data_IF_914274801514
#
_entry.id   IF_914274801514
#
_cell.length_a   1.000
_cell.length_b   1.000
_cell.length_c   1.000
_cell.angle_alpha   90.00
_cell.angle_beta   90.00
_cell.angle_gamma   90.00
#
_symmetry.space_group_name_H-M   'P 1'
#
loop_
_entity.id
_entity.type
_entity.pdbx_description
1 polymer ?
#
# COMPACT_ATOMS: atom_id res chain seq x y z
N UNK A 1 14.51 -0.66 3.18
CA UNK A 1 14.28 1.00 2.79
C UNK A 1 13.13 0.98 1.92
N UNK A 2 12.68 0.01 1.09
CA UNK A 2 11.77 -0.48 0.23
C UNK A 2 10.36 -0.27 1.31
N UNK A 3 10.59 -0.70 2.84
CA UNK A 3 9.20 -0.90 3.30
C UNK A 3 8.61 0.12 3.81
N UNK A 4 9.86 1.40 3.76
CA UNK A 4 8.96 2.67 4.31
C UNK A 4 8.19 3.36 3.06
N UNK A 5 8.29 2.98 1.88
CA UNK A 5 7.01 3.29 0.77
C UNK A 5 5.98 2.60 0.94
N UNK A 6 6.42 1.05 1.16
CA UNK A 6 4.66 0.62 1.65
C UNK A 6 4.22 0.95 2.23
N UNK A 7 4.97 1.42 4.03
CA UNK A 7 4.32 1.53 5.06
C UNK A 7 3.49 3.23 5.12
N UNK A 8 4.35 4.02 4.06
CA UNK A 8 3.07 5.72 3.79
C UNK A 8 2.34 5.18 3.06
N UNK A 9 2.27 4.33 1.53
CA UNK A 9 1.57 4.02 0.98
C UNK A 9 -0.22 3.39 1.89
N UNK A 10 0.38 2.38 2.26
CA UNK A 10 -0.77 1.97 3.60
C UNK A 10 -1.61 3.19 4.40
N UNK A 11 -0.83 4.17 5.02
CA UNK A 11 -0.93 5.05 5.92
C UNK A 11 -2.04 6.26 5.29
N UNK A 12 -1.38 5.93 3.80
CA UNK A 12 -2.42 7.19 2.64
C UNK A 12 -3.58 6.60 2.57
N UNK A 13 -4.17 5.01 2.16
CA UNK A 13 -4.82 4.66 2.32
C UNK A 13 -5.86 4.20 3.43
N UNK A 14 -5.11 4.01 4.25
CA UNK A 14 -6.26 4.16 5.61
C UNK A 14 -6.60 5.62 5.99
N UNK A 15 -5.92 6.56 5.54
CA UNK A 15 -6.29 8.25 6.07
C UNK A 15 -7.45 8.49 5.26
N UNK A 16 -8.09 7.77 3.54
CA UNK A 16 -8.74 8.15 2.98
C UNK A 16 -9.91 7.37 3.01
N UNK A 17 -9.98 6.43 3.82
CA UNK A 17 -11.10 5.51 4.38
C UNK A 17 -11.57 6.06 5.70
N UNK A 18 -10.49 6.63 6.78
CA UNK A 18 -10.53 7.23 7.39
C UNK A 18 -11.68 8.83 7.54
N UNK A 19 -10.81 9.05 7.02
CA UNK A 19 -11.50 10.86 6.35
C UNK A 19 -12.48 10.56 5.32
N UNK A 20 -13.15 9.22 5.36
CA UNK A 20 -14.64 8.91 4.54
C UNK A 20 -14.64 9.47 3.37
N UNK A 21 -13.25 9.95 2.37
CA UNK A 21 -12.95 10.22 1.05
C UNK A 21 -13.30 8.80 0.55
N UNK A 22 -13.33 7.79 0.66
CA UNK A 22 -13.22 6.42 0.52
C UNK A 22 -13.71 5.17 0.98
N UNK A 23 -14.51 4.42 0.46
CA UNK A 23 -14.82 3.07 0.81
C UNK A 23 -14.03 2.22 1.34
N UNK A 24 -14.08 1.09 2.62
CA UNK A 24 -12.67 0.22 2.97
C UNK A 24 -12.33 -0.65 1.99
N UNK A 25 -12.98 -0.96 0.64
CA UNK A 25 -12.50 -1.51 -0.51
C UNK A 25 -12.28 -0.86 -1.79
N UNK A 26 -12.33 0.22 -1.61
CA UNK A 26 -12.19 0.98 -3.06
C UNK A 26 -10.71 1.34 -3.16
N UNK A 27 -9.73 1.18 -2.65
CA UNK A 27 -8.62 1.13 -2.71
C UNK A 27 -7.74 -0.48 -3.66
N UNK A 28 -8.84 -1.03 -3.63
CA UNK A 28 -8.36 -2.30 -4.16
C UNK A 28 -8.92 -2.64 -6.24
N UNK A 29 -10.21 -1.23 -5.87
CA UNK A 29 -11.20 -2.03 -7.15
C UNK A 29 -11.54 -0.71 -7.84
N UNK A 30 -11.03 0.15 -7.60
CA UNK A 30 -11.72 1.59 -7.61
C UNK A 30 -10.58 2.09 -8.57
N UNK A 31 -11.40 1.82 -9.95
CA UNK A 31 -10.12 2.44 -11.25
C UNK A 31 -10.38 3.78 -11.02
N UNK A 32 -8.97 4.62 -11.77
CA UNK A 32 -8.61 5.97 -11.70
C UNK A 32 -7.91 6.52 -12.82
N UNK A 33 -7.82 7.47 -13.36
CA UNK A 33 -6.96 7.96 -14.30
C UNK A 33 -5.30 7.96 -14.05
N UNK A 34 -4.59 7.28 -14.09
CA UNK A 34 -3.67 7.60 -13.53
C UNK A 34 -2.28 8.40 -14.12
N UNK A 35 -2.94 9.68 -14.86
CA UNK A 35 -1.92 10.61 -14.74
C UNK A 35 -2.75 11.83 -13.67
N UNK A 36 -3.13 11.42 -12.66
CA UNK A 36 -3.93 12.08 -11.55
C UNK A 36 -3.94 13.39 -11.92
N UNK A 37 -4.44 14.13 -12.97
CA UNK A 37 -4.82 15.18 -13.67
C UNK A 37 -6.16 15.90 -14.45
N UNK A 38 -6.92 14.40 -14.04
CA UNK A 38 -8.21 14.51 -14.49
C UNK A 38 -8.98 14.92 -13.87
N UNK A 39 -9.33 16.26 -13.95
CA UNK A 39 -10.28 17.23 -12.78
C UNK A 39 -11.71 16.82 -12.58
N UNK A 40 -12.24 15.78 -13.67
CA UNK A 40 -13.58 15.11 -13.58
C UNK A 40 -13.56 14.21 -12.86
N UNK A 41 -12.47 13.70 -12.29
CA UNK A 41 -12.47 12.44 -11.06
C UNK A 41 -13.33 12.50 -9.85
N UNK A 42 -13.68 11.41 -9.72
CA UNK A 42 -14.41 11.49 -8.32
C UNK A 42 -13.35 11.57 -7.11
N UNK A 43 -13.94 12.46 -6.04
CA UNK A 43 -12.89 12.61 -4.88
C UNK A 43 -12.05 11.22 -4.44
N UNK A 44 -12.74 10.15 -4.32
CA UNK A 44 -11.87 8.53 -4.03
C UNK A 44 -10.92 8.29 -5.15
N UNK A 45 -11.01 8.76 -6.13
CA UNK A 45 -10.20 8.13 -6.98
C UNK A 45 -9.07 9.22 -7.00
N UNK A 46 -9.14 10.09 -7.11
CA UNK A 46 -8.18 11.04 -6.93
C UNK A 46 -7.19 11.05 -6.05
N UNK A 47 -7.76 10.87 -4.57
CA UNK A 47 -6.51 10.69 -3.56
C UNK A 47 -6.08 9.10 -3.52
N UNK A 48 -6.77 8.00 -4.03
CA UNK A 48 -5.97 6.85 -4.58
C UNK A 48 -5.32 7.01 -5.66
N UNK A 49 -5.01 7.56 -6.84
CA UNK A 49 -4.31 7.69 -7.72
C UNK A 49 -3.38 8.81 -6.70
N UNK A 50 -3.53 9.75 -6.21
CA UNK A 50 -2.17 10.31 -5.31
C UNK A 50 -1.61 9.01 -4.59
N UNK A 51 -1.55 8.92 -3.63
CA UNK A 51 -1.45 7.90 -2.70
C UNK A 51 -0.58 6.84 -3.54
N UNK A 52 -0.98 6.05 -4.99
CA UNK A 52 -0.35 5.52 -5.90
C UNK A 52 0.99 6.44 -6.47
N UNK A 53 0.93 7.59 -6.36
CA UNK A 53 1.63 8.19 -7.43
C UNK A 53 2.62 8.23 -6.67
N UNK A 54 2.87 8.83 -5.49
CA UNK A 54 3.69 9.25 -4.16
C UNK A 54 4.81 7.69 -4.16
N UNK A 55 3.44 6.54 -4.08
CA UNK A 55 4.21 5.17 -3.75
C UNK A 55 5.31 4.76 -5.00
N UNK A 56 5.09 5.17 -6.25
CA UNK A 56 5.89 4.98 -7.39
C UNK A 56 7.09 5.76 -7.25
N UNK A 57 6.89 7.44 -7.05
CA UNK A 57 8.16 8.36 -6.69
C UNK A 57 8.60 7.98 -5.76
N UNK A 58 8.18 7.47 -4.54
CA UNK A 58 9.38 6.66 -3.59
C UNK A 58 10.04 5.38 -4.19
N UNK A 59 9.63 4.76 -4.29
CA UNK A 59 10.10 3.10 -5.20
C UNK A 59 11.26 3.82 -6.55
N UNK A 60 11.01 4.97 -7.10
CA UNK A 60 12.27 5.64 -8.31
C UNK A 60 13.52 6.08 -7.21
N UNK A 61 13.67 5.98 -6.00
CA UNK A 61 14.82 6.47 -5.22
C UNK A 61 15.80 4.67 -5.06
N UNK A 62 15.05 3.40 -5.27
CA UNK A 62 15.77 2.67 -5.03
C UNK A 62 15.92 1.73 -5.99
N UNK A 63 17.26 1.35 -6.02
CA UNK A 63 17.43 0.43 -7.02
C UNK A 63 16.17 -0.61 -7.38
N UNK A 64 16.62 -1.02 -8.98
CA UNK A 64 15.43 -2.21 -9.00
C UNK A 64 15.64 -3.40 -8.30
N UNK A 65 15.05 -4.26 -7.69
CA UNK A 65 15.05 -6.17 -7.03
C UNK A 65 15.62 -6.57 -8.28
N UNK A 66 17.37 -7.22 -8.30
CA UNK A 66 17.50 -8.23 -9.27
C UNK A 66 17.14 -9.37 -9.10
N UNK A 67 16.53 -9.58 -7.78
CA UNK A 67 16.19 -11.11 -7.30
C UNK A 67 14.56 -11.16 -6.77
N UNK A 68 13.70 -11.79 -7.11
CA UNK A 68 12.75 -12.03 -6.63
C UNK A 68 12.43 -13.31 -5.61
N UNK A 69 12.33 -12.83 -4.67
CA UNK A 69 12.28 -13.94 -3.04
C UNK A 69 11.17 -14.56 -3.75
N UNK A 70 11.38 -15.98 -3.55
CA UNK A 70 11.01 -17.26 -3.99
C UNK A 70 9.48 -17.61 -2.70
N UNK A 71 8.66 -17.73 -3.36
CA UNK A 71 7.25 -17.64 -2.17
C UNK A 71 7.49 -18.86 -1.66
N UNK A 72 7.67 -18.93 0.11
CA UNK A 72 7.90 -20.57 0.63
C UNK A 72 5.76 -20.48 0.65
N UNK A 73 5.63 -21.70 0.35
CA UNK A 73 4.77 -22.57 0.37
C UNK A 73 4.61 -22.85 2.16
N UNK A 74 4.14 -22.41 2.69
CA UNK A 74 3.80 -22.66 4.27
C UNK A 74 3.17 -23.50 4.64
N UNK A 75 2.70 -24.39 3.72
CA UNK A 75 2.26 -26.13 4.40
C UNK A 75 3.49 -26.85 4.80
N UNK A 76 4.72 -26.50 4.61
CA UNK A 76 6.24 -27.10 5.54
C UNK A 76 6.28 -26.05 6.38
N UNK A 77 6.20 -25.70 7.38
CA UNK A 77 6.77 -25.03 8.38
C UNK A 77 6.25 -25.50 9.62
N UNK A 78 6.77 -26.23 10.68
CA UNK A 78 6.07 -26.47 11.49
C UNK A 78 5.72 -25.62 12.77
N UNK A 79 4.60 -25.61 13.17
CA UNK A 79 3.89 -24.41 13.74
C UNK A 79 4.85 -24.17 15.63
N UNK A 80 5.88 -23.64 15.27
CA UNK A 80 6.41 -23.16 16.34
C UNK A 80 5.98 -21.59 16.16
N UNK A 81 5.25 -22.13 17.98
CA UNK A 81 4.58 -20.93 18.35
C UNK A 81 5.62 -20.14 18.96
N UNK A 82 6.08 -18.81 18.26
CA UNK A 82 7.28 -18.02 18.59
C UNK A 82 5.73 -17.05 19.60
N UNK A 83 5.23 -16.83 20.40
CA UNK A 83 4.85 -16.50 21.41
C UNK A 83 5.78 -14.64 21.28
N UNK A 84 4.57 -13.55 21.59
CA UNK A 84 5.58 -12.05 21.49
C UNK A 84 6.22 -11.67 20.58
N UNK A 85 5.32 -11.05 19.65
CA UNK A 85 5.24 -9.62 19.50
C UNK A 85 3.93 -8.80 19.59
N UNK A 86 3.54 -8.52 21.13
CA UNK A 86 2.95 -7.28 21.35
C UNK A 86 3.49 -5.77 20.88
N UNK A 87 3.11 -5.21 19.74
CA UNK A 87 3.17 -3.48 19.61
C UNK A 87 1.88 -3.25 18.19
N UNK A 88 0.68 -2.80 19.06
CA UNK A 88 -0.11 -1.67 19.82
C UNK A 88 1.21 -0.42 19.77
N UNK A 89 0.49 0.27 19.31
CA UNK A 89 0.96 1.61 19.23
C UNK A 89 1.67 1.92 18.02
N UNK A 90 1.48 3.03 16.85
CA UNK A 90 1.25 4.05 17.07
C UNK A 90 1.18 4.92 15.57
#
# INVERSE_FOLDING_TARGET
LYFRCCAQHDACYDCAVREHECGSFDEYFYRYDWNCANPNQAMCQWVICECDKQLVECWKQYPFPTEAKPCVNVTSQPISSANNVHRTGL
#
